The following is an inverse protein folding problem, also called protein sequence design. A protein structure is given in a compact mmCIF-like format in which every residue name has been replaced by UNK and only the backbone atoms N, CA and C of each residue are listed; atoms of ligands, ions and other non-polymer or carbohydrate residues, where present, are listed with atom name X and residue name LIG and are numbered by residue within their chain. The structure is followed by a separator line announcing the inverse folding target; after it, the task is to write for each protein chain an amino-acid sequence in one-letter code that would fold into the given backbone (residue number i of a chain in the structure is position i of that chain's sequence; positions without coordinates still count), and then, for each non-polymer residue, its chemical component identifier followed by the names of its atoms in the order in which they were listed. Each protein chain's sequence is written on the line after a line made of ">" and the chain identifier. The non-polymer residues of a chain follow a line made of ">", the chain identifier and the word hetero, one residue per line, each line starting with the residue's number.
data_IF_244974526516
#
_entry.id   IF_244974526516
#
_cell.length_a   1.000
_cell.length_b   1.000
_cell.length_c   1.000
_cell.angle_alpha   90.00
_cell.angle_beta   90.00
_cell.angle_gamma   90.00
#
_symmetry.space_group_name_H-M   'P 1'
#
loop_
_entity.id
_entity.type
_entity.pdbx_description
1 polymer ?
#
# COMPACT_ATOMS: atom_id res chain seq x y z
N UNK A 1 6.58 -5.42 -16.98
CA UNK A 1 6.73 -4.45 -15.91
C UNK A 1 6.27 -5.10 -14.64
N UNK A 2 7.43 -4.63 -13.39
CA UNK A 2 7.36 -5.10 -12.39
C UNK A 2 7.23 -3.58 -11.43
N UNK A 3 5.89 -4.77 -10.23
CA UNK A 3 5.10 -3.70 -9.96
C UNK A 3 4.89 -4.64 -8.11
N UNK A 4 5.01 -4.03 -7.77
CA UNK A 4 4.92 -4.07 -5.94
C UNK A 4 3.76 -3.44 -5.25
N UNK A 5 3.24 -4.62 -4.25
CA UNK A 5 2.05 -4.55 -3.73
C UNK A 5 2.59 -4.32 -2.11
N UNK A 6 2.33 -3.46 -1.76
CA UNK A 6 2.68 -3.17 -0.14
C UNK A 6 1.33 -2.81 0.93
N UNK A 7 0.43 -3.67 1.14
CA UNK A 7 -0.77 -3.49 2.18
C UNK A 7 0.09 -3.29 3.71
N UNK A 8 -0.93 -2.57 4.14
CA UNK A 8 -0.87 -2.70 5.81
C UNK A 8 -1.86 -1.57 6.34
N UNK A 9 -2.03 -1.65 7.22
CA UNK A 9 -2.55 -0.49 8.10
C UNK A 9 -2.17 0.65 8.18
N UNK A 10 -1.10 1.18 8.61
CA UNK A 10 -0.23 2.35 8.45
C UNK A 10 -0.71 3.17 9.49
N UNK A 11 -0.70 2.93 10.67
CA UNK A 11 -1.77 3.46 11.83
C UNK A 11 -0.63 4.16 13.43
N UNK A 12 0.17 5.24 12.59
CA UNK A 12 0.73 5.61 11.38
C UNK A 12 1.64 5.26 10.79
N UNK A 13 2.14 6.00 9.23
CA UNK A 13 3.02 5.17 8.38
C UNK A 13 4.49 5.76 9.92
N UNK A 14 5.22 4.58 9.51
CA UNK A 14 6.43 5.11 10.31
C UNK A 14 7.68 5.05 9.75
N UNK A 15 8.68 5.36 10.32
CA UNK A 15 10.12 5.37 8.94
C UNK A 15 10.59 4.46 8.82
N UNK A 16 10.13 3.25 9.21
CA UNK A 16 10.61 1.58 8.75
C UNK A 16 9.97 1.48 7.65
N UNK A 17 8.43 1.25 7.42
CA UNK A 17 7.49 1.92 6.11
C UNK A 17 8.52 2.39 5.21
N UNK A 18 8.22 3.40 5.59
CA UNK A 18 8.85 4.79 4.06
C UNK A 18 10.13 3.91 3.78
N UNK A 19 11.25 3.47 4.92
CA UNK A 19 12.62 2.94 4.42
C UNK A 19 11.89 1.36 3.21
N UNK A 20 11.30 0.93 3.51
CA UNK A 20 10.79 -0.32 2.24
C UNK A 20 10.38 0.30 1.03
N UNK A 21 8.86 1.00 1.37
CA UNK A 21 8.43 2.00 0.53
C UNK A 21 9.86 2.51 -0.75
N UNK A 22 10.71 3.07 0.28
CA UNK A 22 11.57 3.60 -0.51
C UNK A 22 12.47 2.96 -1.67
N UNK A 23 13.02 1.74 -0.55
CA UNK A 23 13.61 0.80 -1.57
C UNK A 23 12.77 -0.04 -2.63
N UNK A 24 11.82 -0.72 -2.51
CA UNK A 24 10.76 -1.07 -3.10
C UNK A 24 10.85 0.49 -4.44
N UNK A 25 10.52 1.27 -4.37
CA UNK A 25 10.26 2.07 -5.35
C UNK A 25 11.75 2.27 -6.63
N UNK A 26 12.74 1.57 -5.59
CA UNK A 26 14.18 1.97 -6.28
C UNK A 26 14.01 0.71 -7.55
N UNK A 27 12.98 -0.76 -6.72
CA UNK A 27 13.58 -1.81 -7.73
C UNK A 27 12.65 -2.37 -8.54
N UNK A 28 11.47 -1.20 -8.18
CA UNK A 28 10.03 -2.01 -9.05
C UNK A 28 8.97 -0.71 -10.20
N UNK A 29 8.77 -0.68 -10.85
CA UNK A 29 8.36 0.19 -11.94
C UNK A 29 6.91 1.22 -11.42
N UNK A 30 6.79 0.13 -10.62
CA UNK A 30 5.32 0.91 -9.81
C UNK A 30 5.23 0.04 -8.49
N UNK A 31 5.00 0.65 -7.59
CA UNK A 31 5.03 0.83 -6.15
C UNK A 31 3.62 0.83 -5.55
N UNK A 32 2.39 0.35 -5.44
CA UNK A 32 1.08 0.42 -4.78
C UNK A 32 1.37 0.03 -3.45
N UNK A 33 0.90 1.26 -2.22
CA UNK A 33 0.69 1.23 -0.74
C UNK A 33 -0.44 1.27 -0.98
N UNK A 34 -1.41 0.27 -0.29
CA UNK A 34 -2.57 0.42 0.63
C UNK A 34 -2.91 0.19 2.16
N UNK A 35 -3.56 1.19 2.40
CA UNK A 35 -4.19 1.27 3.46
C UNK A 35 -5.21 0.22 3.82
N UNK A 36 -5.21 -0.80 3.84
CA UNK A 36 -6.00 -2.09 4.35
C UNK A 36 -6.94 -1.22 5.89
N UNK A 37 -8.15 -1.23 5.43
CA UNK A 37 -9.49 -0.51 5.75
C UNK A 37 -10.45 -1.76 6.59
N UNK A 38 -9.78 -3.18 7.23
CA UNK A 38 -10.58 -3.78 7.58
C UNK A 38 -11.95 -3.62 8.64
N UNK A 39 -13.31 -3.28 8.38
CA UNK A 39 -14.24 -2.66 9.53
C UNK A 39 -14.81 -3.43 10.86
N UNK A 40 -13.78 -4.95 10.52
CA UNK A 40 -14.02 -5.82 11.23
C UNK A 40 -13.07 -5.71 12.66
N UNK A 41 -11.72 -4.97 12.85
CA UNK A 41 -11.41 -4.28 13.48
C UNK A 41 -11.13 -3.59 14.60
N UNK A 42 -10.79 -3.36 15.72
CA UNK A 42 -11.01 -2.94 16.00
C UNK A 42 -10.04 -1.46 16.17
N UNK A 43 -10.40 -0.55 17.26
CA UNK A 43 -10.36 0.98 16.88
C UNK A 43 -9.19 0.97 16.38
N UNK A 44 -8.77 1.82 15.47
CA UNK A 44 -7.70 2.05 15.35
C UNK A 44 -7.14 3.53 15.53
N UNK A 45 -5.49 3.97 15.68
CA UNK A 45 -5.25 5.41 16.49
C UNK A 45 -5.62 6.54 15.25
N UNK A 46 -5.85 6.14 13.98
CA UNK A 46 -6.43 7.33 13.08
C UNK A 46 -7.30 6.68 12.24
N UNK A 47 -8.37 7.76 12.11
CA UNK A 47 -9.28 7.05 10.33
C UNK A 47 -9.02 6.40 9.72
N UNK A 48 -9.59 5.76 8.76
CA UNK A 48 -8.62 5.26 7.21
C UNK A 48 -8.00 6.57 6.61
N UNK A 49 -9.33 7.51 6.17
CA UNK A 49 -8.83 8.32 5.63
C UNK A 49 -7.89 9.14 5.73
N UNK A 50 -7.71 9.54 7.65
CA UNK A 50 -6.14 10.16 7.86
C UNK A 50 -4.90 9.47 7.43
N UNK A 51 -5.33 8.20 7.89
CA UNK A 51 -3.93 7.13 7.82
C UNK A 51 -3.62 7.47 6.13
N UNK A 52 -4.73 7.69 5.21
CA UNK A 52 -4.51 7.52 3.80
C UNK A 52 -3.72 8.34 3.58
N UNK A 53 -4.25 10.36 4.18
CA UNK A 53 -3.40 11.21 4.20
C UNK A 53 -1.79 11.51 4.26
N UNK A 54 -1.50 11.13 5.58
CA UNK A 54 -0.28 10.91 6.07
C UNK A 54 0.43 10.24 5.27
N UNK A 55 -0.53 8.68 4.54
CA UNK A 55 1.00 7.71 3.42
C UNK A 55 0.90 8.86 2.40
N UNK A 56 0.21 9.62 1.39
CA UNK A 56 0.31 10.31 0.28
C UNK A 56 1.48 11.29 1.07
N UNK A 57 1.44 11.69 1.90
CA UNK A 57 2.20 13.25 2.11
C UNK A 57 3.16 12.56 2.60
N UNK A 58 3.73 11.59 3.02
CA UNK A 58 4.80 10.83 2.78
C UNK A 58 5.69 10.25 1.75
N UNK A 59 4.71 9.68 0.72
CA UNK A 59 5.49 9.31 -0.39
C UNK A 59 5.13 10.49 -1.37
N UNK A 60 5.27 11.54 -1.22
CA UNK A 60 4.87 12.32 -2.31
C UNK A 60 5.69 12.94 -3.10
N UNK A 61 7.35 12.58 -2.58
CA UNK A 61 8.23 12.59 -3.54
C UNK A 61 8.69 11.65 -4.30
N UNK A 62 8.13 10.16 -4.50
CA UNK A 62 8.23 9.15 -4.88
C UNK A 62 7.10 9.30 -6.19
N UNK A 63 7.80 9.06 -7.37
CA UNK A 63 6.78 9.54 -8.73
C UNK A 63 6.22 7.87 -8.88
N UNK A 64 7.04 7.24 -8.79
CA UNK A 64 6.26 5.74 -9.13
C UNK A 64 5.65 4.89 -8.08
N UNK A 65 5.41 5.66 -6.62
CA UNK A 65 4.50 5.26 -5.55
C UNK A 65 3.34 5.86 -5.84
N UNK A 66 2.64 4.82 -5.48
CA UNK A 66 0.71 5.21 -5.63
C UNK A 66 0.40 4.85 -4.07
N UNK A 67 -0.56 5.95 -3.33
CA UNK A 67 -1.18 5.22 -2.53
C UNK A 67 -3.09 5.18 -2.14
N UNK A 68 -3.12 4.30 -1.70
CA UNK A 68 -4.26 3.51 -1.57
C UNK A 68 -4.96 3.52 -0.83
N UNK A 69 -6.61 3.56 -0.40
CA UNK A 69 -7.56 3.13 0.44
C UNK A 69 -8.14 2.38 -0.15
N UNK A 70 -8.47 1.17 0.45
CA UNK A 70 -9.16 -0.48 0.51
C UNK A 70 -9.65 -0.90 1.35
N UNK A 71 -11.08 -1.54 1.53
CA UNK A 71 -12.03 -1.89 2.52
C UNK A 71 -12.32 -3.58 1.69
N UNK A 72 -11.90 -4.27 2.52
CA UNK A 72 -12.28 -5.61 1.90
C UNK A 72 -10.61 -6.42 2.24
N UNK A 73 -11.02 -7.72 1.78
CA UNK A 73 -9.89 -8.63 1.50
C UNK A 73 -9.17 -7.98 0.58
N UNK A 74 -7.54 -8.69 0.69
CA UNK A 74 -5.86 -8.59 0.07
C UNK A 74 -6.49 -9.04 -1.59
N UNK A 75 -6.99 -10.52 -1.15
CA UNK A 75 -6.93 -10.98 -2.40
C UNK A 75 -8.64 -10.14 -3.44
N UNK A 76 -9.45 -9.41 -2.59
CA UNK A 76 -9.99 -8.82 -3.42
C UNK A 76 -9.23 -7.13 -4.45
N UNK A 77 -8.62 -6.60 -3.45
CA UNK A 77 -7.92 -5.70 -3.77
C UNK A 77 -7.33 -6.01 -5.17
N UNK A 78 -6.25 -7.37 -5.13
CA UNK A 78 -5.36 -7.81 -5.99
C UNK A 78 -6.47 -8.02 -6.95
N UNK A 79 -7.71 -8.61 -6.81
CA UNK A 79 -8.34 -9.04 -8.43
C UNK A 79 -8.62 -7.18 -9.04
N UNK A 80 -9.26 -6.21 -8.18
CA UNK A 80 -9.80 -5.37 -8.78
C UNK A 80 -8.62 -4.50 -9.66
N UNK A 81 -7.34 -4.69 -9.38
CA UNK A 81 -6.22 -4.29 -9.93
C UNK A 81 -5.77 -4.96 -11.26
N UNK A 82 -6.04 -6.19 -10.76
CA UNK A 82 -5.40 -7.40 -12.48
C UNK A 82 -4.35 -7.44 -12.35
N UNK A 83 -4.30 -8.06 -10.35
CA UNK A 83 -2.77 -8.16 -10.56
C UNK A 83 -2.67 -9.93 -9.91
N UNK A 84 -2.26 -10.85 -10.86
CA UNK A 84 -1.89 -12.10 -10.88
C UNK A 84 -1.51 -12.51 -9.36
N UNK A 85 -1.16 -11.72 -8.75
CA UNK A 85 0.05 -12.58 -7.38
C UNK A 85 0.11 -10.83 -6.09
N UNK A 86 -0.81 -10.51 -5.39
CA UNK A 86 -0.37 -9.85 -4.24
C UNK A 86 0.30 -10.59 -2.80
N UNK A 87 0.81 -9.55 -2.04
CA UNK A 87 0.94 -9.99 -0.70
C UNK A 87 1.91 -8.25 -0.14
N UNK A 88 2.51 -8.51 1.43
CA UNK A 88 3.37 -7.36 1.66
C UNK A 88 4.02 -7.79 1.07
N UNK A 89 5.15 -6.67 0.25
CA UNK A 89 6.16 -6.56 -0.13
C UNK A 89 6.67 -7.44 -1.00
N UNK A 90 5.38 -8.14 -1.86
CA UNK A 90 5.59 -9.40 -2.79
C UNK A 90 5.35 -8.67 -3.92
N UNK A 91 6.26 -9.01 -4.66
CA UNK A 91 5.71 -8.64 -6.84
C UNK A 91 4.80 -9.13 -7.21
N UNK A 92 4.47 -8.54 -8.01
CA UNK A 92 2.87 -8.80 -8.75
C UNK A 92 3.41 -8.18 -9.86
N UNK A 93 2.26 -9.04 -10.87
CA UNK A 93 1.99 -8.49 -12.16
C UNK A 93 1.04 -8.89 -12.86
N UNK A 94 0.61 -7.35 -13.40
CA UNK A 94 -0.28 -7.21 -14.04
C UNK A 94 -0.90 -8.07 -15.37
N UNK A 95 -2.01 -8.34 -14.93
CA UNK A 95 -2.58 -9.36 -16.36
C UNK A 95 -3.30 -8.91 -17.06
#
# INVERSE_FOLDING_TARGET
>A
MKIAIYPGSFDPITLGHLDIIRRAALCFDKVYVCVMDNCNKKAHMFPAEKRLEMLRRSVADLPNVEAELFRGLLADYARERGFVRAGAGEEATRS
#
